data_IF_060380433614
#
_entry.id   IF_060380433614
#
_cell.length_a   1.000
_cell.length_b   1.000
_cell.length_c   1.000
_cell.angle_alpha   90.00
_cell.angle_beta   90.00
_cell.angle_gamma   90.00
#
_symmetry.space_group_name_H-M   'P 1'
#
loop_
_entity.id
_entity.type
_entity.pdbx_description
1 polymer ?
#
# COMPACT_ATOMS: atom_id res chain seq x y z
N UNK A 1 1.96 0.75 4.63
CA UNK A 1 3.19 0.62 5.16
C UNK A 1 4.47 1.08 3.75
N UNK A 2 4.16 0.81 2.23
CA UNK A 2 4.76 1.14 1.35
C UNK A 2 4.57 3.18 1.33
N UNK A 3 3.32 3.19 0.91
CA UNK A 3 2.89 4.87 0.87
C UNK A 3 3.45 5.18 2.10
N UNK A 4 3.38 5.29 3.07
CA UNK A 4 3.57 6.08 4.01
C UNK A 4 4.91 5.96 4.17
N UNK A 5 5.99 5.13 3.66
CA UNK A 5 7.34 5.35 3.52
C UNK A 5 7.78 6.20 2.40
N UNK A 6 7.09 6.17 1.70
CA UNK A 6 6.95 7.12 0.39
C UNK A 6 7.14 8.71 0.47
N UNK A 7 5.87 8.65 1.59
CA UNK A 7 5.52 10.06 2.11
C UNK A 7 6.55 10.64 2.71
N UNK A 8 6.84 9.78 3.77
CA UNK A 8 8.30 10.12 4.43
C UNK A 8 9.27 10.96 4.02
N UNK A 9 9.58 9.80 2.46
CA UNK A 9 10.86 10.11 1.53
C UNK A 9 10.72 11.85 0.73
N UNK A 10 9.19 12.03 -0.04
CA UNK A 10 9.04 12.83 -0.13
C UNK A 10 8.92 14.22 0.81
N UNK A 11 8.52 14.09 1.68
CA UNK A 11 8.66 15.61 3.12
C UNK A 11 9.93 15.10 3.14
N UNK A 12 10.81 14.56 3.56
CA UNK A 12 12.14 14.45 3.49
C UNK A 12 13.26 15.35 2.77
N UNK A 13 12.78 15.09 1.41
CA UNK A 13 13.35 15.85 0.48
C UNK A 13 12.37 17.27 -0.12
N UNK A 14 11.77 18.18 1.21
CA UNK A 14 11.05 19.38 1.03
C UNK A 14 10.19 18.99 -0.01
N UNK A 15 9.78 18.06 -0.35
CA UNK A 15 7.97 18.48 -1.00
C UNK A 15 7.04 18.82 0.03
N UNK A 16 5.98 19.86 -0.60
CA UNK A 16 5.41 19.71 0.16
C UNK A 16 3.92 19.08 -0.75
N UNK A 17 3.41 18.06 0.22
CA UNK A 17 2.65 16.70 -0.42
C UNK A 17 1.12 16.55 0.01
N UNK A 18 0.43 16.48 -1.24
CA UNK A 18 -0.52 16.30 -1.45
C UNK A 18 -0.73 14.75 -1.81
N UNK A 19 -2.09 13.70 -0.33
CA UNK A 19 -2.24 12.71 -0.39
C UNK A 19 -3.08 11.87 -0.88
N UNK A 20 -3.35 11.49 -2.05
CA UNK A 20 -4.60 10.57 -2.79
C UNK A 20 -4.51 9.54 -2.05
N UNK A 21 -5.58 8.78 -1.53
CA UNK A 21 -6.28 7.90 -1.18
C UNK A 21 -7.42 7.70 -2.29
N UNK A 22 -7.87 6.07 -2.61
CA UNK A 22 -8.77 5.25 -3.46
C UNK A 22 -9.31 4.78 -2.34
N UNK A 23 -10.92 4.66 -1.77
CA UNK A 23 -11.91 4.11 -1.78
C UNK A 23 -12.57 2.93 -2.99
N UNK A 24 -11.75 1.98 -3.44
CA UNK A 24 -12.10 1.30 -4.39
C UNK A 24 -13.09 -0.02 -4.21
N UNK A 25 -13.78 0.01 -3.12
CA UNK A 25 -14.44 -1.27 -2.84
C UNK A 25 -13.54 -2.61 -2.26
N UNK A 26 -12.46 -2.23 -1.66
CA UNK A 26 -11.74 -3.04 -1.44
C UNK A 26 -12.64 -3.59 0.29
N UNK A 27 -11.90 -4.87 0.43
CA UNK A 27 -12.82 -5.88 1.54
C UNK A 27 -13.24 -5.00 3.04
N UNK A 28 -12.13 -4.34 3.21
CA UNK A 28 -12.57 -3.39 4.50
C UNK A 28 -11.17 -2.03 4.25
N UNK A 29 -12.02 -1.69 5.23
CA UNK A 29 -11.78 0.54 5.00
C UNK A 29 -10.24 0.43 6.01
N UNK A 30 -9.89 -0.01 6.91
CA UNK A 30 -9.55 0.03 8.28
C UNK A 30 -8.13 0.99 7.50
N UNK A 31 -7.88 0.79 6.34
CA UNK A 31 -6.58 1.26 5.39
C UNK A 31 -6.68 2.40 4.74
N UNK A 32 -8.22 3.06 4.76
CA UNK A 32 -8.73 4.21 4.64
C UNK A 32 -8.40 5.37 5.78
N UNK A 33 -9.31 4.62 6.94
CA UNK A 33 -8.66 5.30 8.04
C UNK A 33 -7.10 5.69 8.43
N UNK A 34 -6.09 4.36 7.96
CA UNK A 34 -5.03 4.94 8.39
C UNK A 34 -4.03 5.78 7.80
N UNK A 35 -4.54 5.94 6.16
CA UNK A 35 -3.96 6.45 5.27
C UNK A 35 -4.50 8.09 5.81
N UNK A 36 -5.46 8.17 6.41
CA UNK A 36 -5.64 9.74 7.26
C UNK A 36 -5.01 10.06 8.08
N UNK A 37 -4.57 9.11 8.86
CA UNK A 37 -3.80 9.28 9.76
C UNK A 37 -2.48 9.48 9.91
N UNK A 38 -1.71 8.87 8.75
CA UNK A 38 -0.12 8.77 8.10
C UNK A 38 -0.48 10.35 7.74
N UNK A 39 -1.63 10.56 7.30
CA UNK A 39 -1.00 12.06 6.03
C UNK A 39 -1.20 13.12 7.18
N UNK A 40 -1.81 13.26 7.82
CA UNK A 40 -2.10 14.09 9.57
C UNK A 40 -0.63 14.27 10.09
N UNK A 41 -0.18 12.83 10.33
CA UNK A 41 1.25 12.50 11.36
C UNK A 41 2.24 13.25 10.26
N UNK A 42 2.31 13.29 8.86
CA UNK A 42 3.53 13.72 8.14
C UNK A 42 3.14 15.19 7.52
N UNK A 43 2.04 15.74 8.09
CA UNK A 43 1.90 17.47 7.92
C UNK A 43 1.42 17.38 6.36
N UNK A 44 0.69 16.43 5.43
CA UNK A 44 0.18 16.82 4.39
C UNK A 44 -0.72 17.95 4.28
N UNK A 45 -0.26 18.98 3.27
CA UNK A 45 -0.97 19.68 2.72
C UNK A 45 -2.13 19.89 2.49
N UNK A 46 -2.74 18.36 1.79
CA UNK A 46 -4.05 18.00 1.23
C UNK A 46 -3.92 16.85 1.65
N UNK A 47 -5.53 16.29 2.00
CA UNK A 47 -5.97 15.03 1.95
C UNK A 47 -7.45 14.47 1.15
N UNK A 48 -7.03 13.70 -0.17
CA UNK A 48 -8.54 13.58 -0.89
C UNK A 48 -8.40 11.85 -1.12
N UNK A 49 -10.13 11.21 -0.72
CA UNK A 49 -10.21 10.49 -0.93
C UNK A 49 -11.13 10.07 -2.52
N UNK A 50 -10.62 9.38 -3.31
CA UNK A 50 -11.76 9.50 -4.16
C UNK A 50 -12.39 8.04 -4.22
N UNK A 51 -13.59 7.74 -4.52
CA UNK A 51 -14.61 6.95 -4.32
C UNK A 51 -15.06 6.36 -5.93
N UNK A 52 -14.38 4.60 -5.88
CA UNK A 52 -14.85 4.10 -7.05
C UNK A 52 -15.30 2.38 -7.00
N UNK A 53 -15.69 2.25 -8.35
CA UNK A 53 -16.69 0.87 -7.52
C UNK A 53 -15.61 0.10 -8.77
N UNK A 54 -14.83 -0.99 -8.38
CA UNK A 54 -14.02 -1.81 -9.13
C UNK A 54 -14.43 -3.00 -8.57
N UNK A 55 -15.24 -3.02 -7.80
CA UNK A 55 -16.36 -4.76 -7.30
C UNK A 55 -17.16 -5.00 -8.60
N UNK A 56 -17.69 -3.82 -9.39
CA UNK A 56 -18.55 -4.28 -10.46
C UNK A 56 -17.49 -4.97 -11.82
N UNK A 57 -16.45 -5.11 -11.49
CA UNK A 57 -15.39 -5.83 -12.60
C UNK A 57 -15.32 -7.05 -12.05
N UNK A 58 -15.24 -7.62 -10.81
CA UNK A 58 -14.56 -8.72 -10.23
C UNK A 58 -13.18 -9.30 -10.01
N UNK A 59 -13.00 -10.57 -10.47
CA UNK A 59 -11.36 -10.86 -10.60
C UNK A 59 -10.48 -10.95 -9.99
N UNK A 60 -10.45 -10.92 -8.58
CA UNK A 60 -10.00 -9.90 -7.37
C UNK A 60 -10.71 -11.00 -6.26
N UNK A 61 -9.90 -11.69 -5.46
CA UNK A 61 -10.37 -11.47 -4.43
C UNK A 61 -9.79 -10.72 -3.02
N UNK A 62 -9.78 -9.31 -4.04
CA UNK A 62 -9.97 -8.19 -3.18
C UNK A 62 -10.54 -7.24 -3.18
N UNK A 63 -11.96 -7.73 -4.40
CA UNK A 63 -13.26 -6.78 -4.81
C UNK A 63 -13.99 -7.97 -5.00
N UNK A 64 -13.63 -9.39 -5.09
CA UNK A 64 -14.72 -9.86 -5.16
C UNK A 64 -14.62 -10.99 -3.97
N UNK A 65 -15.88 -10.86 -2.97
CA UNK A 65 -16.16 -11.19 -1.30
C UNK A 65 -16.33 -13.33 -2.27
N UNK A 66 -17.06 -13.51 -3.04
CA UNK A 66 -16.85 -14.95 -3.41
C UNK A 66 -15.57 -15.68 -3.65
N UNK A 67 -14.61 -15.20 -3.60
CA UNK A 67 -13.02 -15.71 -4.13
C UNK A 67 -12.16 -15.43 -2.26
N UNK A 68 -11.57 -16.13 -2.04
CA UNK A 68 -10.90 -16.53 -1.00
C UNK A 68 -9.76 -15.85 -0.76
N UNK A 69 -9.42 -15.20 -0.13
CA UNK A 69 -7.37 -14.79 -0.10
C UNK A 69 -6.96 -15.65 0.74
N UNK A 70 -6.17 -16.31 -0.53
CA UNK A 70 -4.84 -16.90 -0.25
C UNK A 70 -4.23 -17.20 1.38
N UNK A 71 -3.85 -18.29 2.46
CA UNK A 71 -3.06 -17.85 3.22
C UNK A 71 -1.77 -19.00 3.44
N UNK A 72 -1.75 -19.39 1.83
CA UNK A 72 -0.39 -19.85 1.40
C UNK A 72 0.13 -19.06 0.32
N UNK A 73 1.40 -19.42 0.48
CA UNK A 73 2.26 -18.78 -1.16
C UNK A 73 1.60 -19.04 -1.90
N UNK A 74 1.38 -18.12 -3.14
CA UNK A 74 0.56 -18.62 -4.36
C UNK A 74 2.10 -18.38 -5.62
N UNK A 75 1.85 -18.90 -6.89
CA UNK A 75 2.78 -18.88 -7.71
C UNK A 75 2.34 -17.90 -8.50
N UNK A 76 3.05 -17.49 -9.58
CA UNK A 76 2.78 -16.70 -10.80
C UNK A 76 1.76 -15.17 -10.15
N UNK A 77 1.09 -14.49 -11.05
CA UNK A 77 -0.29 -13.68 -10.80
C UNK A 77 -0.85 -14.06 -9.59
N UNK A 78 -0.64 -13.87 -8.35
CA UNK A 78 -1.87 -14.07 -7.37
C UNK A 78 -3.54 -13.47 -7.50
N UNK A 79 -4.33 -14.01 -7.17
CA UNK A 79 -5.65 -14.05 -7.08
C UNK A 79 -6.31 -12.90 -6.18
N UNK A 80 -4.97 -12.28 -5.49
CA UNK A 80 -5.66 -10.87 -5.00
C UNK A 80 -4.67 -9.48 -6.11
N UNK A 81 -4.53 -9.80 -6.87
CA UNK A 81 -3.83 -8.87 -7.91
C UNK A 81 -5.53 -8.13 -8.37
N UNK A 82 -5.45 -6.99 -8.28
CA UNK A 82 -6.87 -6.31 -8.77
C UNK A 82 -6.44 -5.57 -10.24
N UNK A 83 -7.40 -5.92 -11.53
CA UNK A 83 -6.69 -5.70 -12.41
C UNK A 83 -6.87 -4.51 -13.18
N UNK A 84 -5.13 -3.89 -13.13
CA UNK A 84 -5.17 -1.85 -13.45
C UNK A 84 -5.04 -1.53 -12.47
N UNK A 85 -5.39 -1.99 -11.56
CA UNK A 85 -5.22 -1.45 -10.06
C UNK A 85 -4.81 0.15 -10.22
N UNK A 86 -3.15 0.16 -10.10
CA UNK A 86 -2.36 0.82 -9.83
C UNK A 86 -2.48 1.83 -11.51
N UNK A 87 -2.68 1.00 -12.80
CA UNK A 87 -3.31 2.42 -13.60
C UNK A 87 -4.24 3.06 -13.73
N UNK A 88 -5.29 2.84 -13.09
CA UNK A 88 -6.12 3.67 -12.21
C UNK A 88 -5.91 4.66 -11.33
N UNK A 89 -4.93 4.25 -10.14
CA UNK A 89 -4.58 5.10 -9.47
C UNK A 89 -3.68 6.03 -9.53
N UNK A 90 -2.98 5.84 -10.54
CA UNK A 90 -1.96 6.88 -11.19
C UNK A 90 -2.74 7.75 -12.29
N UNK A 91 -3.64 7.36 -12.83
CA UNK A 91 -4.62 8.28 -13.24
C UNK A 91 -5.23 9.49 -12.56
N UNK A 92 -5.78 9.01 -11.87
CA UNK A 92 -6.33 9.75 -10.78
C UNK A 92 -5.39 10.72 -9.66
N UNK A 93 -3.89 10.22 -9.55
CA UNK A 93 -2.98 10.84 -9.30
C UNK A 93 -2.54 12.18 -10.68
N UNK A 94 -2.65 11.93 -11.65
CA UNK A 94 -2.04 12.63 -12.55
C UNK A 94 -3.55 13.65 -13.05
N UNK A 95 -4.51 13.27 -12.52
CA UNK A 95 -5.85 14.36 -12.92
C UNK A 95 -5.78 15.21 -11.67
N UNK A 96 -5.24 14.60 -10.81
CA UNK A 96 -4.69 15.67 -9.54
C UNK A 96 -4.03 16.73 -9.36
N UNK A 97 -2.86 16.31 -9.75
CA UNK A 97 -1.47 16.29 -9.97
C UNK A 97 -1.69 18.13 -10.95
N UNK A 98 -2.24 17.59 -12.19
CA UNK A 98 -3.04 18.86 -13.04
C UNK A 98 -3.39 19.96 -12.63
N UNK A 99 -4.36 19.59 -11.87
CA UNK A 99 -5.23 20.66 -10.83
C UNK A 99 -4.63 21.07 -10.45
N UNK A 100 -3.85 20.82 -9.24
CA UNK A 100 -2.74 21.02 -8.60
C UNK A 100 -1.50 22.17 -9.05
N UNK A 101 -1.27 22.26 -9.70
CA UNK A 101 -0.37 22.68 -11.19
C UNK A 101 0.99 21.40 -10.50
N UNK A 102 1.18 20.70 -9.93
CA UNK A 102 2.08 19.28 -9.20
C UNK A 102 2.52 18.90 -10.59
N UNK A 103 4.02 18.91 -10.39
CA UNK A 103 5.02 18.26 -11.59
C UNK A 103 5.64 17.02 -11.44
N UNK A 104 5.02 16.62 -9.94
CA UNK A 104 5.72 15.33 -9.09
C UNK A 104 4.81 14.55 -8.82
N UNK A 105 4.43 12.51 -8.90
CA UNK A 105 4.39 12.20 -8.12
C UNK A 105 4.67 11.40 -8.11
N UNK A 106 4.67 10.88 -6.55
CA UNK A 106 4.88 9.83 -5.27
C UNK A 106 4.29 8.48 -5.53
N UNK A 107 4.87 7.15 -5.49
CA UNK A 107 3.84 6.11 -6.11
C UNK A 107 4.69 5.08 -5.46
N UNK A 108 4.02 4.28 -4.71
CA UNK A 108 4.67 3.33 -3.02
C UNK A 108 4.76 1.97 -3.87
N UNK A 109 5.25 2.00 -5.06
CA UNK A 109 4.79 0.69 -5.94
C UNK A 109 6.80 -0.31 -5.40
N UNK A 110 6.40 -1.22 -5.48
CA UNK A 110 7.55 -2.03 -5.13
C UNK A 110 7.73 -3.48 -5.99
N UNK A 111 8.44 -3.34 -6.73
CA UNK A 111 8.66 -4.84 -7.52
C UNK A 111 9.27 -6.56 -6.63
N UNK A 112 10.22 -6.29 -5.89
CA UNK A 112 11.08 -6.76 -5.20
C UNK A 112 9.59 -8.45 -4.93
N UNK A 113 9.02 -7.65 -3.69
CA UNK A 113 8.18 -8.30 -2.86
C UNK A 113 7.22 -8.57 -3.43
N UNK A 114 6.83 -8.50 -4.38
CA UNK A 114 5.58 -8.53 -5.01
C UNK A 114 5.74 -8.92 -6.89
N UNK A 115 6.86 -9.53 -6.96
CA UNK A 115 6.78 -9.87 -8.63
C UNK A 115 6.29 -10.68 -9.53
N UNK A 116 4.67 -10.55 -8.98
CA UNK A 116 3.61 -10.97 -9.45
C UNK A 116 2.26 -10.00 -9.77
N UNK A 117 2.83 -8.62 -9.48
CA UNK A 117 1.91 -7.54 -9.88
C UNK A 117 2.62 -7.08 -11.12
N UNK A 118 2.13 -7.32 -12.27
CA UNK A 118 2.24 -6.79 -13.72
C UNK A 118 2.45 -4.93 -13.63
N UNK A 119 1.63 -4.29 -12.79
CA UNK A 119 1.65 -2.63 -12.22
C UNK A 119 2.24 -2.55 -11.48
N UNK A 120 3.37 -2.97 -10.72
CA UNK A 120 4.46 -2.83 -10.34
C UNK A 120 5.78 -2.39 -10.55
N UNK A 121 6.32 -2.94 -12.00
CA UNK A 121 7.21 -3.47 -12.81
C UNK A 121 7.92 -2.13 -13.14
N UNK A 122 9.29 -1.58 -13.11
CA UNK A 122 9.94 -0.62 -13.38
C UNK A 122 9.67 -0.23 -14.61
N UNK A 123 9.44 -1.18 -15.57
CA UNK A 123 9.18 -0.92 -16.94
C UNK A 123 7.47 -0.03 -17.26
N UNK A 124 6.78 -0.72 -16.57
CA UNK A 124 5.36 -0.01 -16.71
C UNK A 124 5.46 1.18 -15.90
N UNK A 125 6.01 1.45 -14.80
CA UNK A 125 6.49 2.95 -14.10
C UNK A 125 6.77 4.27 -15.07
N UNK A 126 7.83 3.51 -15.85
CA UNK A 126 8.70 4.53 -17.18
C UNK A 126 7.94 4.63 -18.38
N UNK A 127 6.77 3.61 -18.43
CA UNK A 127 5.88 3.64 -19.38
C UNK A 127 4.66 4.39 -19.43
N UNK A 128 4.08 4.36 -17.80
CA UNK A 128 2.94 5.05 -17.47
C UNK A 128 3.30 6.57 -17.14
N UNK A 129 4.86 7.44 -17.47
CA UNK A 129 5.32 8.40 -16.89
C UNK A 129 5.54 9.30 -18.45
N UNK A 130 6.00 8.31 -19.79
CA UNK A 130 5.97 9.15 -20.90
C UNK A 130 4.37 9.31 -21.53
N UNK A 131 3.57 8.16 -21.03
CA UNK A 131 1.92 8.36 -21.20
C UNK A 131 1.75 9.68 -20.37
N UNK A 132 2.29 9.82 -19.31
CA UNK A 132 1.47 11.33 -18.77
C UNK A 132 1.89 12.56 -19.38
N UNK A 133 3.41 12.27 -19.71
CA UNK A 133 3.64 13.95 -20.06
C UNK A 133 3.03 13.35 -21.72
N UNK A 134 2.65 12.82 -22.47
CA UNK A 134 1.81 13.31 -23.81
C UNK A 134 0.54 13.38 -23.63
N UNK A 135 0.44 12.69 -22.64
CA UNK A 135 -1.61 13.10 -22.40
C UNK A 135 -2.51 14.78 -21.72
N UNK A 136 -0.93 15.33 -20.90
CA UNK A 136 -1.13 16.10 -20.31
C UNK A 136 -0.82 17.67 -20.56
N UNK A 137 -1.95 18.75 -20.22
CA UNK A 137 -1.90 20.32 -20.55
C UNK A 137 -0.65 20.69 -20.08
N UNK A 138 0.33 20.24 -19.07
CA UNK A 138 1.18 20.68 -18.35
C UNK A 138 2.50 20.28 -19.33
N UNK A 139 2.49 19.18 -19.67
CA UNK A 139 3.93 18.37 -20.02
C UNK A 139 3.70 19.15 -21.75
N UNK A 140 2.71 19.28 -22.37
CA UNK A 140 2.51 19.90 -23.80
C UNK A 140 2.83 21.37 -23.88
N UNK A 141 2.56 22.32 -22.57
CA UNK A 141 3.18 23.13 -22.67
C UNK A 141 4.47 23.26 -22.02
N UNK A 142 5.41 22.64 -21.97
CA UNK A 142 6.73 22.64 -21.44
C UNK A 142 6.58 22.15 -19.62
N UNK A 143 6.12 21.79 -19.10
CA UNK A 143 6.30 21.80 -17.52
C UNK A 143 5.86 20.03 -17.60
N UNK A 144 6.74 19.23 -17.57
CA UNK A 144 6.81 17.64 -17.65
C UNK A 144 6.57 17.09 -16.41
N UNK A 145 5.88 15.78 -15.74
CA UNK A 145 5.53 15.60 -14.80
C UNK A 145 6.62 14.35 -14.71
N UNK A 146 7.00 14.38 -13.34
CA UNK A 146 8.28 12.84 -13.11
C UNK A 146 7.81 11.92 -12.32
N UNK A 147 7.43 10.79 -12.56
CA UNK A 147 6.64 9.68 -11.37
C UNK A 147 8.11 9.33 -10.43
N UNK A 148 8.04 9.31 -9.35
CA UNK A 148 9.00 8.99 -8.29
C UNK A 148 8.24 7.54 -7.99
N UNK A 149 9.38 6.65 -7.63
CA UNK A 149 8.87 5.49 -7.05
C UNK A 149 10.21 4.98 -6.28
N UNK A 150 10.54 5.62 -5.90
CA UNK A 150 11.98 5.72 -4.64
C UNK A 150 12.31 4.24 -3.76
N UNK A 151 11.12 3.37 -3.85
CA UNK A 151 11.71 2.09 -3.16
C UNK A 151 10.76 0.72 -4.01
N UNK A 152 11.53 0.89 -5.56
CA UNK A 152 10.17 0.08 -6.09
C UNK A 152 11.60 -1.44 -6.64
N UNK A 153 12.64 -1.08 -6.18
CA UNK A 153 13.81 -1.90 -6.08
C UNK A 153 14.41 -2.41 -4.42
N UNK A 154 13.59 -1.91 -3.41
CA UNK A 154 14.40 -2.16 -2.32
C UNK A 154 13.83 -3.33 -1.62
N UNK A 155 14.03 -3.95 -0.84
CA UNK A 155 13.43 -5.57 0.30
C UNK A 155 12.54 -4.76 0.95
N UNK A 156 11.61 -5.77 1.63
CA UNK A 156 10.62 -5.04 2.46
C UNK A 156 11.47 -4.52 3.95
N UNK A 157 12.38 -5.10 3.90
CA UNK A 157 13.43 -4.69 5.21
C UNK A 157 14.22 -3.40 5.22
N UNK A 158 14.44 -3.25 3.79
CA UNK A 158 15.28 -1.90 3.28
C UNK A 158 14.11 -0.73 3.26
N UNK A 159 12.46 -1.01 2.97
CA UNK A 159 11.78 -0.38 2.96
C UNK A 159 11.01 0.17 4.83
N UNK A 160 11.63 -1.10 5.34
CA UNK A 160 11.17 -0.87 6.79
C UNK A 160 12.24 -0.31 7.48
N UNK A 161 13.50 -0.47 7.38
CA UNK A 161 15.05 0.47 7.88
C UNK A 161 14.37 1.86 7.33
N UNK A 162 14.51 2.48 6.39
CA UNK A 162 14.56 3.49 6.09
C UNK A 162 13.45 4.15 6.37
N UNK A 163 12.04 3.79 6.56
CA UNK A 163 10.79 4.64 7.33
C UNK A 163 11.08 4.76 8.37
N UNK A 164 11.68 3.59 9.14
CA UNK A 164 11.97 4.00 10.35
C UNK A 164 13.07 5.11 10.63
N UNK A 165 13.91 5.19 10.27
CA UNK A 165 14.78 6.09 10.03
C UNK A 165 14.22 7.51 9.95
N UNK A 166 13.03 7.51 8.92
CA UNK A 166 12.18 8.67 8.70
C UNK A 166 11.15 9.34 9.76
N UNK A 167 11.17 8.35 10.80
CA UNK A 167 10.18 8.61 11.63
C UNK A 167 8.73 7.57 11.53
N UNK A 168 8.48 7.03 10.28
CA UNK A 168 7.09 6.17 9.90
C UNK A 168 7.01 5.16 11.14
N UNK A 169 5.88 5.77 12.11
CA UNK A 169 5.15 5.41 12.97
C UNK A 169 4.59 3.79 12.35
N UNK A 170 5.17 2.42 12.04
CA UNK A 170 4.40 1.46 11.27
C UNK A 170 3.12 0.85 11.96
N UNK A 171 2.97 1.12 13.03
CA UNK A 171 1.70 0.59 14.04
C UNK A 171 0.58 1.80 13.32
N UNK A 172 0.48 2.78 12.87
CA UNK A 172 -0.40 3.51 12.36
C UNK A 172 -1.18 3.23 10.97
N UNK A 173 -0.03 2.02 10.48
CA UNK A 173 0.15 1.65 9.10
C UNK A 173 -1.53 0.16 9.05
N UNK A 174 -1.61 -0.10 7.89
CA UNK A 174 -2.84 -1.44 7.70
C UNK A 174 -2.22 -1.88 6.83
N UNK A 175 -1.62 -3.06 6.61
CA UNK A 175 -1.33 -3.89 5.14
C UNK A 175 -2.29 -4.69 4.89
N UNK A 176 -2.90 -5.69 6.05
CA UNK A 176 -3.28 -6.96 5.57
C UNK A 176 -4.54 -7.02 5.02
N UNK A 177 -5.02 -8.08 4.29
CA UNK A 177 -5.92 -7.91 3.15
C UNK A 177 -7.61 -8.42 3.73
N UNK A 178 -7.25 -9.18 5.08
CA UNK A 178 -8.36 -9.04 6.15
C UNK A 178 -8.45 -8.63 6.89
N UNK A 179 -8.15 -7.24 7.11
CA UNK A 179 -7.99 -6.77 8.62
C UNK A 179 -9.37 -6.59 9.23
N UNK A 180 -9.69 -6.20 10.33
CA UNK A 180 -10.61 -6.00 11.45
C UNK A 180 -11.15 -4.86 11.19
N UNK A 181 -12.46 -4.19 11.29
CA UNK A 181 -12.63 -2.74 11.40
C UNK A 181 -11.59 -1.65 11.97
N UNK A 182 -11.19 -2.42 13.50
CA UNK A 182 -10.51 -1.89 14.34
C UNK A 182 -9.09 -2.24 13.69
N UNK A 183 -8.50 -2.76 12.42
CA UNK A 183 -7.16 -2.73 11.83
C UNK A 183 -6.52 -3.55 12.75
N UNK A 184 -6.98 -5.00 12.92
CA UNK A 184 -6.14 -5.76 13.41
C UNK A 184 -6.25 -6.99 12.71
N UNK A 185 -4.89 -7.14 12.59
CA UNK A 185 -4.42 -8.16 10.81
C UNK A 185 -4.29 -9.88 11.12
N UNK A 186 -5.19 -10.28 9.90
CA UNK A 186 -5.29 -11.63 10.48
C UNK A 186 -3.78 -12.52 10.40
N UNK A 187 -2.71 -11.66 10.24
CA UNK A 187 -1.47 -12.61 10.50
C UNK A 187 -0.97 -13.90 9.34
N UNK A 188 -1.99 -14.01 8.28
CA UNK A 188 -1.79 -15.30 7.36
C UNK A 188 -1.54 -14.72 6.05
N UNK A 189 -2.63 -14.13 5.45
CA UNK A 189 -2.41 -13.57 3.94
C UNK A 189 -0.87 -13.26 3.68
N UNK A 190 -1.10 -13.34 2.41
CA UNK A 190 0.68 -12.43 1.57
C UNK A 190 1.36 -11.49 2.36
N UNK A 191 0.04 -10.36 2.28
CA UNK A 191 0.70 -8.68 2.75
C UNK A 191 0.95 -8.83 4.59
N UNK A 192 0.62 -9.85 5.66
CA UNK A 192 0.91 -10.30 6.58
C UNK A 192 2.24 -10.70 6.40
N UNK A 193 2.39 -11.53 5.83
CA UNK A 193 3.76 -12.54 6.11
C UNK A 193 5.06 -11.56 5.42
N UNK A 194 4.73 -10.88 4.51
CA UNK A 194 5.82 -10.11 3.48
C UNK A 194 6.19 -9.19 5.00
N UNK A 195 5.13 -8.41 5.50
CA UNK A 195 5.19 -7.64 6.74
C UNK A 195 6.34 -7.93 7.71
N UNK A 196 5.69 -9.04 8.41
CA UNK A 196 6.59 -9.72 9.23
C UNK A 196 7.68 -10.15 9.00
N UNK A 197 8.17 -10.96 8.05
CA UNK A 197 9.45 -11.26 7.22
C UNK A 197 10.47 -9.96 7.29
N UNK A 198 9.96 -9.04 6.78
CA UNK A 198 10.39 -7.48 6.29
C UNK A 198 11.21 -7.29 7.76
N UNK A 199 10.09 -7.13 8.89
CA UNK A 199 10.62 -6.64 9.91
C UNK A 199 11.23 -7.32 10.73
N UNK A 200 11.46 -9.19 10.62
CA UNK A 200 12.34 -9.74 11.17
C UNK A 200 13.35 -9.79 10.64
N UNK A 201 14.05 -9.86 9.32
CA UNK A 201 15.12 -8.81 8.40
C UNK A 201 15.37 -7.96 8.75
N UNK A 202 14.64 -6.57 8.96
CA UNK A 202 15.25 -5.24 8.92
C UNK A 202 15.34 -5.39 10.66
N UNK A 203 15.46 -6.28 11.52
CA UNK A 203 16.03 -6.39 12.93
C UNK A 203 14.95 -5.19 13.89
N UNK A 204 13.84 -4.78 13.32
CA UNK A 204 12.87 -4.01 14.13
C UNK A 204 11.54 -4.96 14.55
N UNK A 205 11.39 -4.77 15.63
CA UNK A 205 10.16 -5.16 16.31
C UNK A 205 8.94 -5.00 15.08
N UNK A 206 8.12 -6.03 14.96
CA UNK A 206 6.98 -5.32 14.19
C UNK A 206 5.67 -5.19 14.66
N UNK A 207 5.08 -3.92 15.44
CA UNK A 207 4.15 -3.36 15.51
C UNK A 207 3.14 -3.81 15.23
N UNK A 208 2.58 -4.48 14.36
CA UNK A 208 1.59 -4.81 13.67
C UNK A 208 0.50 -5.45 15.45
N UNK A 209 -0.69 -4.83 15.18
CA UNK A 209 -1.82 -5.78 15.92
C UNK A 209 -2.46 -6.81 15.29
N UNK A 210 -2.32 -8.03 15.92
CA UNK A 210 -2.52 -9.12 15.23
C UNK A 210 -3.92 -9.86 15.75
N UNK A 211 -4.37 -9.96 15.32
CA UNK A 211 -5.88 -11.19 16.01
C UNK A 211 -5.61 -12.22 16.77
N UNK A 212 -5.89 -12.62 18.10
CA UNK A 212 -5.48 -13.70 18.67
C UNK A 212 -5.77 -14.79 17.65
N UNK A 213 -4.81 -15.94 17.82
CA UNK A 213 -4.89 -16.79 17.12
C UNK A 213 -5.91 -18.18 18.10
N UNK A 214 -7.09 -18.27 17.30
CA UNK A 214 -8.14 -19.02 18.24
C UNK A 214 -7.48 -20.66 18.05
N UNK A 215 -6.40 -21.28 17.64
CA UNK A 215 -5.29 -22.24 18.11
C UNK A 215 -4.35 -21.83 19.21
N UNK A 216 -4.27 -21.03 19.28
CA UNK A 216 -3.10 -20.85 20.12
C UNK A 216 -3.82 -20.02 21.85
N UNK A 217 -5.10 -20.78 22.21
CA UNK A 217 -5.89 -20.60 23.42
C UNK A 217 -4.40 -22.07 24.45
N UNK A 218 -4.56 -21.38 25.10
CA UNK A 218 -3.35 -22.28 26.31
C UNK A 218 -4.51 -23.13 26.81
N UNK A 219 -4.14 -24.70 26.57
CA UNK A 219 -5.31 -25.63 26.85
C UNK A 219 -5.12 -25.70 29.00
N UNK A 220 -6.42 -25.12 29.20
CA UNK A 220 -6.33 -25.26 30.71
C UNK A 220 -6.62 -26.73 30.51
N UNK A 221 -5.64 -27.36 31.33
CA UNK A 221 -5.19 -28.53 31.73
C UNK A 221 -6.54 -28.66 33.08
N UNK A 222 -7.79 -28.80 32.73
CA UNK A 222 -8.78 -29.46 33.89
C UNK A 222 -8.45 -30.66 34.09
N UNK A 223 -7.61 -31.10 34.64
CA UNK A 223 -6.97 -32.20 35.74
C UNK A 223 -6.61 -31.47 36.87
N UNK A 224 -6.75 -31.21 37.73
CA UNK A 224 -6.32 -31.79 39.51
C UNK A 224 -7.67 -31.10 40.49
N UNK A 225 -8.50 -32.12 40.53
CA UNK A 225 -9.42 -32.66 41.28
C UNK A 225 -9.40 -34.18 41.08
N UNK A 226 -8.51 -34.31 42.16
CA UNK A 226 -8.80 -36.22 42.74
C UNK A 226 -8.06 -35.65 44.72
#
# INVERSE_FOLDING_TARGET
MDSATVLAIAGSEGYECHCLTVDYGQRHRAELAAAARVAVAFGAAGHRVVRLDLTAFGGSALTDRSLAVPEAPTQGIPVTYVPARNTIFLSLALAWAEVLGAQDIWFGANAVDYSGYPDCRPEYMRAFEALANLATRAAVEGRPLTLHTPIISLSKADIIRRGAALGVDYASTVSCYQATEEGLACGRCDACRIRRAGFEAAGIPDPTRYRANPNNQPQINADKRG
#
